data_IF_233620286660
#
_entry.id   IF_233620286660
#
_cell.length_a   1.000
_cell.length_b   1.000
_cell.length_c   1.000
_cell.angle_alpha   90.00
_cell.angle_beta   90.00
_cell.angle_gamma   90.00
#
_symmetry.space_group_name_H-M   'P 1'
#
loop_
_entity.id
_entity.type
_entity.pdbx_description
1 polymer ?
#
# COMPACT_ATOMS: atom_id res chain seq x y z
N UNK A 1 -25.15 8.51 0.67
CA UNK A 1 -24.68 9.39 0.71
C UNK A 1 -23.44 9.38 0.32
N UNK A 2 -22.66 8.80 -0.84
CA UNK A 2 -21.28 8.67 -0.70
C UNK A 2 -20.49 9.16 -2.22
N UNK A 3 -20.07 10.11 -2.09
CA UNK A 3 -19.47 10.73 -3.16
C UNK A 3 -17.99 10.29 -3.14
N UNK A 4 -17.65 9.62 -3.98
CA UNK A 4 -16.37 8.81 -4.40
C UNK A 4 -16.36 9.05 -5.68
N UNK A 5 -15.59 10.21 -5.98
CA UNK A 5 -14.83 10.32 -7.44
C UNK A 5 -14.12 9.02 -7.72
N UNK A 6 -14.17 8.26 -8.82
CA UNK A 6 -14.39 7.01 -9.19
C UNK A 6 -13.33 7.31 -10.09
N UNK A 7 -12.23 7.86 -9.81
CA UNK A 7 -10.90 7.91 -10.85
C UNK A 7 -10.72 6.83 -10.93
N UNK A 8 -11.43 5.74 -12.09
CA UNK A 8 -10.65 4.70 -13.08
C UNK A 8 -9.51 3.86 -11.85
N UNK A 9 -10.42 2.74 -11.32
CA UNK A 9 -9.95 1.65 -10.25
C UNK A 9 -9.33 1.07 -11.38
N UNK A 10 -9.48 1.00 -12.68
CA UNK A 10 -9.17 -0.32 -13.41
C UNK A 10 -7.60 -0.62 -13.30
N UNK A 11 -6.84 0.22 -13.00
CA UNK A 11 -5.45 0.37 -13.16
C UNK A 11 -4.88 0.11 -12.16
N UNK A 12 -5.26 0.93 -10.99
CA UNK A 12 -4.15 1.03 -9.57
C UNK A 12 -4.62 -0.48 -9.30
N UNK A 13 -3.25 -1.88 -9.45
CA UNK A 13 -2.90 -2.36 -8.41
C UNK A 13 -2.83 -3.07 -6.78
N UNK A 14 -3.26 -1.43 -6.38
CA UNK A 14 -3.13 -1.98 -4.81
C UNK A 14 -3.91 -1.88 -4.48
N UNK A 15 -4.43 -2.71 -3.17
CA UNK A 15 -5.84 -2.87 -2.93
C UNK A 15 -6.24 -1.78 -1.88
N UNK A 16 -7.44 -1.41 -2.08
CA UNK A 16 -7.97 -0.24 -0.99
C UNK A 16 -8.85 -0.90 0.00
N UNK A 17 -8.64 -0.22 0.96
CA UNK A 17 -9.27 -0.45 2.48
C UNK A 17 -10.55 -0.37 3.07
N UNK A 18 -11.40 -1.23 2.91
CA UNK A 18 -12.82 -0.35 2.88
C UNK A 18 -13.51 -0.30 4.28
N UNK A 19 -12.83 -1.00 5.33
CA UNK A 19 -13.00 -1.05 6.87
C UNK A 19 -13.40 -2.41 7.37
N UNK A 20 -13.50 -3.48 6.22
CA UNK A 20 -13.86 -4.92 6.65
C UNK A 20 -13.04 -5.62 5.92
N UNK A 21 -12.50 -6.79 6.75
CA UNK A 21 -12.22 -7.76 6.34
C UNK A 21 -10.84 -7.89 6.47
N UNK A 22 -10.45 -7.09 7.26
CA UNK A 22 -8.75 -6.70 7.44
C UNK A 22 -7.57 -7.27 7.34
N UNK A 23 -7.76 -8.67 7.66
CA UNK A 23 -6.89 -10.28 7.74
C UNK A 23 -6.95 -10.21 6.37
N UNK A 24 -7.95 -10.22 5.79
CA UNK A 24 -7.53 -11.05 3.89
C UNK A 24 -7.10 -9.55 2.81
N UNK A 25 -7.68 -8.14 3.27
CA UNK A 25 -6.76 -7.30 2.73
C UNK A 25 -5.27 -7.11 3.14
N UNK A 26 -4.97 -7.08 4.08
CA UNK A 26 -3.76 -7.02 5.13
C UNK A 26 -3.11 -8.33 4.35
N UNK A 27 -3.07 -9.57 3.63
CA UNK A 27 -2.61 -10.22 3.09
C UNK A 27 -2.67 -9.83 1.54
N UNK A 28 -3.69 -9.39 0.89
CA UNK A 28 -3.60 -8.39 -0.24
C UNK A 28 -2.21 -7.03 -0.48
N UNK A 29 -2.36 -6.75 0.89
CA UNK A 29 -1.81 -5.46 0.40
C UNK A 29 -0.10 -6.06 0.57
N UNK A 30 0.05 -7.40 1.79
CA UNK A 30 1.62 -7.85 1.83
C UNK A 30 1.92 -8.25 0.99
N UNK A 31 0.76 -9.05 -0.30
CA UNK A 31 1.82 -9.58 -1.42
C UNK A 31 1.87 -8.54 -2.44
N UNK A 32 1.18 -7.27 -2.50
CA UNK A 32 1.42 -6.48 -3.11
C UNK A 32 2.68 -5.78 -2.70
N UNK A 33 3.46 -5.41 -1.66
CA UNK A 33 4.96 -4.78 -1.09
C UNK A 33 5.89 -6.11 -1.50
N UNK A 34 5.57 -7.58 -1.41
CA UNK A 34 6.44 -8.53 -1.04
C UNK A 34 6.61 -8.75 -3.38
N UNK A 35 5.75 -8.50 -4.34
CA UNK A 35 5.63 -7.92 -5.70
C UNK A 35 6.60 -7.09 -5.96
N UNK A 36 6.70 -6.03 -5.10
CA UNK A 36 7.47 -4.76 -5.24
C UNK A 36 8.76 -4.82 -4.76
N UNK A 37 8.70 -5.86 -3.89
CA UNK A 37 10.51 -6.05 -3.26
C UNK A 37 10.77 -5.05 -1.84
N UNK A 38 9.44 -4.29 -1.60
CA UNK A 38 9.34 -3.23 -0.34
C UNK A 38 8.76 -3.52 0.64
N UNK A 39 8.68 -4.74 0.97
CA UNK A 39 8.07 -5.13 2.78
C UNK A 39 8.99 -5.33 3.13
N UNK A 40 10.24 -5.31 2.81
CA UNK A 40 11.29 -5.13 3.92
C UNK A 40 11.15 -3.85 4.52
N UNK A 41 10.72 -2.44 4.00
CA UNK A 41 10.60 -0.97 3.97
C UNK A 41 9.12 -0.99 4.95
N UNK A 42 8.40 -1.72 5.16
CA UNK A 42 7.19 -2.08 5.94
C UNK A 42 7.97 -2.44 7.44
N UNK A 43 8.64 -3.71 6.92
CA UNK A 43 8.85 -4.38 8.29
C UNK A 43 9.88 -4.16 9.24
N UNK A 44 11.11 -3.24 8.75
CA UNK A 44 11.85 -2.87 8.91
C UNK A 44 11.83 -1.19 9.48
N UNK A 45 10.88 -0.64 8.83
CA UNK A 45 10.90 0.96 8.57
C UNK A 45 12.13 1.47 7.46
N UNK A 46 11.56 2.49 6.95
CA UNK A 46 12.65 3.58 5.95
C UNK A 46 13.25 3.90 6.67
N UNK A 47 14.55 3.64 6.87
CA UNK A 47 16.13 4.72 7.12
C UNK A 47 15.73 5.53 6.06
N UNK A 48 15.57 7.20 5.91
CA UNK A 48 15.76 7.91 5.17
C UNK A 48 17.31 8.14 4.95
N UNK A 49 17.85 8.03 4.32
CA UNK A 49 19.18 7.60 4.29
C UNK A 49 19.98 9.43 4.33
N UNK A 50 20.94 9.52 5.57
CA UNK A 50 21.69 10.25 5.74
C UNK A 50 22.42 11.21 4.67
N UNK A 51 21.63 11.51 3.71
CA UNK A 51 22.19 12.44 2.85
C UNK A 51 21.30 12.99 1.72
N UNK A 52 19.94 13.28 1.97
CA UNK A 52 19.02 13.77 1.10
C UNK A 52 18.81 15.51 1.64
N UNK A 53 19.54 15.86 2.99
CA UNK A 53 20.22 17.17 2.73
C UNK A 53 20.67 17.78 2.36
N UNK A 54 20.25 18.28 0.78
CA UNK A 54 21.41 19.71 0.64
C UNK A 54 20.09 20.61 -0.05
#
# INVERSE_FOLDING_TARGET
MANSNTLNLSQSLVPIFNGENYEFWSIKMKTYFISQDLWELVENGYVEAEGSMT
#
